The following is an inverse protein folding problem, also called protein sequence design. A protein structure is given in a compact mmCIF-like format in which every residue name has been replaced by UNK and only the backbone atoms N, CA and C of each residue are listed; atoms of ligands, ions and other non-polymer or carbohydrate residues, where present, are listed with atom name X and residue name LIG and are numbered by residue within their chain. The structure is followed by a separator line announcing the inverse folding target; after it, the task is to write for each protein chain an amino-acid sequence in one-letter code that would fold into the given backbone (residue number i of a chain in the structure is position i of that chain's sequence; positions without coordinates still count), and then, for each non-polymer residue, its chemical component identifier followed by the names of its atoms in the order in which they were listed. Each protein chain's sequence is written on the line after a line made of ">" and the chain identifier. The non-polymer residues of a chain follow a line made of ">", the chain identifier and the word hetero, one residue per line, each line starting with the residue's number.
data_IF_646094473855
#
_entry.id   IF_646094473855
#
_cell.length_a   1.000
_cell.length_b   1.000
_cell.length_c   1.000
_cell.angle_alpha   90.00
_cell.angle_beta   90.00
_cell.angle_gamma   90.00
#
_symmetry.space_group_name_H-M   'P 1'
#
loop_
_entity.id
_entity.type
_entity.pdbx_description
1 polymer ?
#
# COMPACT_ATOMS: atom_id res chain seq x y z
N UNK A 1 -2.03 20.08 -0.73
CA UNK A 1 -1.34 19.09 -1.30
C UNK A 1 -1.15 19.63 -2.76
N UNK A 2 -0.30 19.13 -3.54
CA UNK A 2 -0.01 18.85 -5.20
C UNK A 2 -1.80 18.76 -6.38
N UNK A 3 -2.62 18.13 -5.36
CA UNK A 3 -4.01 17.86 -6.19
C UNK A 3 -4.99 19.11 -5.49
N UNK A 4 -5.01 19.87 -4.89
CA UNK A 4 -5.51 21.06 -3.83
C UNK A 4 -5.34 22.13 -4.87
N UNK A 5 -4.20 22.63 -5.39
CA UNK A 5 -3.43 23.30 -6.11
C UNK A 5 -4.00 23.01 -7.52
N UNK A 6 -4.60 21.96 -8.20
CA UNK A 6 -5.27 21.52 -9.61
C UNK A 6 -6.04 21.94 -9.61
N UNK A 7 -7.27 21.88 -8.45
CA UNK A 7 -8.45 21.88 -8.28
C UNK A 7 -9.19 23.75 -8.43
N UNK A 8 -9.81 24.15 -8.95
CA UNK A 8 -11.10 25.05 -8.65
C UNK A 8 -12.06 25.20 -7.44
N UNK A 9 -11.54 26.13 -6.78
CA UNK A 9 -12.01 26.26 -4.98
C UNK A 9 -13.44 25.11 -4.85
N UNK A 10 -14.36 25.70 -6.11
CA UNK A 10 -15.64 25.72 -5.86
C UNK A 10 -16.18 24.07 -6.02
N UNK A 11 -15.44 23.22 -6.09
CA UNK A 11 -15.33 21.51 -6.20
C UNK A 11 -14.56 20.69 -5.60
N UNK A 12 -13.82 21.18 -4.50
CA UNK A 12 -12.98 20.39 -4.21
C UNK A 12 -13.39 19.06 -3.31
N UNK A 13 -14.14 19.76 -2.39
CA UNK A 13 -15.14 18.68 -1.55
C UNK A 13 -15.38 17.09 -2.39
N UNK A 14 -16.28 18.04 -3.00
CA UNK A 14 -17.15 16.86 -3.86
C UNK A 14 -16.11 15.93 -4.44
N UNK A 15 -14.73 16.27 -4.83
CA UNK A 15 -13.70 15.58 -5.56
C UNK A 15 -12.79 14.80 -4.36
N UNK A 16 -12.69 15.17 -3.43
CA UNK A 16 -12.15 14.63 -2.49
C UNK A 16 -13.20 13.46 -1.78
N UNK A 17 -14.43 13.77 -1.70
CA UNK A 17 -15.28 12.10 -1.64
C UNK A 17 -15.71 11.42 -2.44
N UNK A 18 -15.54 11.66 -3.62
CA UNK A 18 -15.24 11.00 -4.43
C UNK A 18 -13.78 10.11 -4.52
N UNK A 19 -12.95 10.46 -4.46
CA UNK A 19 -11.42 9.89 -4.48
C UNK A 19 -11.41 9.54 -3.15
N UNK A 20 -12.01 8.94 -2.25
CA UNK A 20 -11.89 8.42 -1.00
C UNK A 20 -12.90 7.49 -1.19
N UNK A 21 -14.30 7.52 -1.78
CA UNK A 21 -15.01 5.99 -2.27
C UNK A 21 -14.24 5.29 -3.07
N UNK A 22 -13.06 5.67 -4.30
CA UNK A 22 -12.50 4.80 -5.10
C UNK A 22 -11.71 4.49 -4.90
N UNK A 23 -10.73 4.81 -4.00
CA UNK A 23 -9.61 4.40 -3.21
C UNK A 23 -10.59 3.00 -2.30
N UNK A 24 -11.13 3.54 -1.18
CA UNK A 24 -11.77 2.51 -0.76
C UNK A 24 -12.11 1.46 -1.56
N UNK A 25 -13.27 1.52 -2.68
CA UNK A 25 -13.79 0.55 -3.66
C UNK A 25 -12.37 -0.22 -4.48
N UNK A 26 -11.45 0.40 -4.53
CA UNK A 26 -9.98 -0.02 -5.08
C UNK A 26 -9.58 -1.57 -4.52
N UNK A 27 -9.74 -0.47 -2.44
CA UNK A 27 -9.25 -2.00 -2.03
C UNK A 27 -9.62 -2.71 -1.75
N UNK A 28 -10.99 -3.17 -1.45
CA UNK A 28 -12.11 -3.83 -1.35
C UNK A 28 -12.18 -4.88 -2.68
N UNK A 29 -12.26 -4.51 -3.45
CA UNK A 29 -12.06 -5.08 -5.06
C UNK A 29 -10.95 -5.86 -4.88
N UNK A 30 -9.78 -5.33 -4.39
CA UNK A 30 -8.38 -6.50 -4.53
C UNK A 30 -9.01 -7.30 -3.54
N UNK A 31 -8.91 -7.07 -2.38
CA UNK A 31 -8.89 -7.55 -1.20
C UNK A 31 -9.99 -9.06 -1.93
N UNK A 32 -11.38 -8.93 -2.35
CA UNK A 32 -11.99 -9.79 -2.86
C UNK A 32 -11.57 -10.71 -3.85
N UNK A 33 -10.60 -9.56 -4.87
CA UNK A 33 -9.93 -10.58 -6.32
C UNK A 33 -8.80 -11.56 -5.97
N UNK A 34 -8.26 -11.11 -4.42
CA UNK A 34 -6.55 -11.84 -3.99
C UNK A 34 -7.58 -13.08 -2.90
N UNK A 35 -8.29 -13.22 -3.15
CA UNK A 35 -9.16 -14.87 -2.65
C UNK A 35 -9.10 -15.45 -3.85
N UNK A 36 -9.87 -15.23 -5.06
CA UNK A 36 -10.02 -15.97 -5.90
C UNK A 36 -8.56 -15.87 -6.96
N UNK A 37 -7.74 -15.37 -6.63
CA UNK A 37 -6.14 -15.33 -7.28
C UNK A 37 -5.86 -16.39 -6.89
N UNK A 38 -5.29 -16.24 -5.28
CA UNK A 38 -4.95 -17.68 -4.76
C UNK A 38 -5.30 -18.73 -4.91
N UNK A 39 -6.43 -19.04 -5.14
CA UNK A 39 -7.20 -20.49 -5.15
C UNK A 39 -6.99 -20.68 -6.60
N UNK A 40 -6.63 -20.33 -7.45
CA UNK A 40 -6.69 -20.85 -8.81
C UNK A 40 -5.33 -20.50 -9.30
N UNK A 41 -4.54 -19.80 -8.90
CA UNK A 41 -3.04 -20.05 -9.18
C UNK A 41 -2.00 -20.34 -7.95
N UNK A 42 -1.44 -21.50 -8.12
CA UNK A 42 -0.54 -22.52 -7.53
C UNK A 42 0.46 -21.54 -7.31
N UNK A 43 0.69 -19.99 -7.34
CA UNK A 43 2.07 -19.22 -7.13
C UNK A 43 1.96 -19.59 -5.80
N UNK A 44 3.83 -19.37 -5.10
CA UNK A 44 4.05 -19.36 -4.26
C UNK A 44 3.67 -18.54 -3.35
N UNK A 45 2.39 -17.80 -2.47
CA UNK A 45 2.16 -17.02 -1.38
C UNK A 45 3.03 -15.79 -1.41
N UNK A 46 4.54 -16.20 -0.60
CA UNK A 46 5.51 -15.27 -0.90
C UNK A 46 5.77 -14.82 -2.02
N UNK A 47 5.90 -15.24 -3.27
CA UNK A 47 6.59 -14.65 -4.27
C UNK A 47 5.00 -13.58 -4.69
N UNK A 48 3.84 -14.12 -5.02
CA UNK A 48 2.98 -12.97 -4.82
C UNK A 48 3.10 -11.83 -4.21
N UNK A 49 3.19 -11.99 -2.58
CA UNK A 49 2.94 -10.73 -1.44
C UNK A 49 4.31 -10.09 -1.91
N UNK A 50 5.81 -10.28 -2.66
CA UNK A 50 6.45 -9.68 -3.51
C UNK A 50 6.31 -8.62 -4.42
N UNK A 51 5.55 -9.72 -5.15
CA UNK A 51 5.48 -8.89 -6.65
C UNK A 51 4.10 -7.68 -6.47
N UNK A 52 2.99 -8.26 -5.25
CA UNK A 52 2.51 -6.86 -5.22
C UNK A 52 2.68 -5.57 -4.72
N UNK A 53 3.72 -5.84 -4.15
CA UNK A 53 4.44 -4.93 -3.02
C UNK A 53 5.37 -4.04 -3.91
N UNK A 54 5.92 -4.69 -4.74
CA UNK A 54 6.28 -3.80 -5.87
C UNK A 54 6.19 -3.16 -6.78
N UNK A 55 4.43 -3.83 -7.09
CA UNK A 55 3.71 -3.29 -7.71
C UNK A 55 3.34 -1.71 -6.81
N UNK A 56 2.96 -2.03 -6.25
CA UNK A 56 2.64 -0.81 -4.98
C UNK A 56 3.38 0.14 -4.88
N UNK A 57 4.95 -0.23 -5.10
CA UNK A 57 5.81 0.90 -4.80
C UNK A 57 5.86 1.18 -6.53
N UNK A 58 5.67 0.69 -7.61
CA UNK A 58 5.67 1.34 -8.91
C UNK A 58 4.42 2.32 -9.08
N UNK A 59 3.31 1.97 -8.52
CA UNK A 59 2.43 2.68 -8.89
C UNK A 59 2.56 4.41 -7.53
N UNK A 60 3.23 3.85 -7.48
CA UNK A 60 3.62 5.37 -5.70
C UNK A 60 4.35 6.04 -6.74
N UNK A 61 5.61 5.78 -7.51
CA UNK A 61 6.40 6.46 -8.54
C UNK A 61 5.32 7.00 -9.87
N UNK A 62 4.57 6.27 -10.21
CA UNK A 62 3.83 6.71 -11.52
C UNK A 62 2.81 7.92 -10.70
N UNK A 63 2.25 7.70 -9.52
CA UNK A 63 1.37 8.65 -8.89
C UNK A 63 2.46 9.71 -8.74
N UNK A 64 3.36 9.86 -8.18
CA UNK A 64 4.14 11.01 -8.16
C UNK A 64 4.51 12.19 -9.04
N UNK A 65 4.83 11.33 -10.55
CA UNK A 65 5.11 12.12 -11.87
C UNK A 65 3.77 12.67 -12.46
N UNK A 66 2.40 12.24 -12.26
CA UNK A 66 1.30 12.47 -12.43
C UNK A 66 1.26 14.36 -12.59
N UNK A 67 1.06 14.86 -13.94
CA UNK A 67 0.23 16.29 -13.40
C UNK A 67 -0.98 16.12 -14.34
N UNK A 68 -1.65 14.81 -14.84
CA UNK A 68 -3.23 14.89 -15.30
C UNK A 68 -3.88 14.41 -14.18
N UNK A 69 -5.28 14.75 -14.01
CA UNK A 69 -5.86 14.56 -12.92
C UNK A 69 -6.69 13.30 -13.02
N UNK A 70 -7.03 12.86 -13.57
CA UNK A 70 -7.61 11.49 -14.07
C UNK A 70 -6.44 10.37 -14.62
N UNK A 71 -5.29 10.26 -14.60
CA UNK A 71 -3.99 9.37 -14.79
C UNK A 71 -3.65 9.66 -12.77
N UNK A 72 -3.70 10.65 -12.21
CA UNK A 72 -3.53 10.99 -11.08
C UNK A 72 -4.77 10.02 -10.24
N UNK A 73 -5.48 9.90 -10.30
CA UNK A 73 -6.99 9.01 -9.82
C UNK A 73 -6.67 7.29 -9.94
N UNK A 74 -6.57 7.30 -11.28
CA UNK A 74 -6.36 6.03 -11.84
C UNK A 74 -4.74 4.97 -10.67
N UNK A 75 -3.87 5.67 -11.17
CA UNK A 75 -2.76 5.56 -10.31
C UNK A 75 -2.85 5.11 -8.72
N UNK A 76 -3.48 6.54 -8.72
CA UNK A 76 -3.81 6.54 -6.91
C UNK A 76 -4.57 5.18 -6.00
N UNK A 77 -5.67 5.21 -6.92
CA UNK A 77 -7.04 4.41 -6.82
C UNK A 77 -5.94 2.66 -7.08
N UNK A 78 -5.04 2.44 -7.94
CA UNK A 78 -4.42 1.11 -8.22
C UNK A 78 -3.31 1.13 -7.15
N UNK A 79 -2.87 2.04 -6.02
CA UNK A 79 -2.02 1.58 -4.80
C UNK A 79 -3.23 1.03 -4.16
N UNK A 80 -4.04 1.11 -3.71
CA UNK A 80 -5.36 0.84 -2.68
C UNK A 80 -5.63 -0.45 -3.42
N UNK A 81 -5.34 -0.72 -4.45
CA UNK A 81 -6.34 -2.15 -5.44
C UNK A 81 -5.17 -2.88 -5.26
N UNK A 82 -3.99 -2.78 -5.12
CA UNK A 82 -2.83 -3.49 -4.78
C UNK A 82 -2.32 -4.26 -3.44
N UNK A 83 -2.58 -2.88 -2.77
CA UNK A 83 -2.55 -3.05 -1.10
C UNK A 83 -4.08 -3.88 -1.08
N UNK A 84 -5.22 -4.26 -0.80
CA UNK A 84 -6.26 -5.08 -0.45
C UNK A 84 -5.72 -6.52 -1.19
N UNK A 85 -5.07 -6.32 -2.08
CA UNK A 85 -4.73 -7.74 -3.03
C UNK A 85 -3.62 -8.42 -1.92
N UNK A 86 -3.26 -7.98 -1.48
CA UNK A 86 -1.37 -7.73 -0.58
C UNK A 86 -1.65 -8.11 0.56
N UNK A 87 -2.86 -7.64 1.26
CA UNK A 87 -3.35 -8.09 2.92
C UNK A 87 -3.67 -9.89 2.49
N UNK A 88 -4.24 -9.96 1.96
CA UNK A 88 -4.92 -11.69 1.81
C UNK A 88 -3.50 -12.08 2.10
N UNK A 89 -2.68 -12.82 1.28
CA UNK A 89 -1.44 -13.27 1.22
C UNK A 89 -0.63 -12.91 2.65
N UNK A 90 -0.32 -11.65 3.22
CA UNK A 90 0.47 -11.73 4.23
C UNK A 90 -0.09 -12.22 5.03
N UNK A 91 -1.46 -12.18 5.48
CA UNK A 91 -2.51 -12.88 6.66
C UNK A 91 -2.01 -14.05 6.47
N UNK A 92 -2.39 -14.97 5.10
CA UNK A 92 -2.27 -16.41 5.00
C UNK A 92 -0.45 -17.14 5.47
N UNK A 93 0.44 -15.97 4.97
CA UNK A 93 1.76 -16.00 5.17
C UNK A 93 1.58 -16.17 7.14
N UNK A 94 1.27 -14.91 7.52
CA UNK A 94 1.63 -14.72 8.86
C UNK A 94 0.60 -15.83 9.63
N UNK A 95 -0.48 -15.94 9.83
CA UNK A 95 -1.43 -17.40 10.06
C UNK A 95 -0.60 -18.77 9.98
N UNK A 96 -0.05 -19.29 9.02
CA UNK A 96 0.76 -20.62 8.76
C UNK A 96 1.73 -20.64 9.48
N UNK A 97 2.76 -19.54 9.56
CA UNK A 97 3.90 -19.52 10.43
C UNK A 97 3.48 -19.23 11.83
N UNK A 98 2.57 -19.21 12.17
CA UNK A 98 2.59 -18.47 13.96
C UNK A 98 1.68 -19.72 14.57
N UNK A 99 2.40 -20.75 15.70
CA UNK A 99 1.81 -21.26 16.73
C UNK A 99 0.46 -20.83 17.32
N UNK A 100 -0.44 -21.62 17.44
CA UNK A 100 -2.07 -21.13 17.61
C UNK A 100 -1.66 -20.60 18.97
N UNK A 101 -1.27 -21.46 20.26
CA UNK A 101 -0.94 -20.89 20.93
C UNK A 101 -0.83 -19.39 21.77
N UNK A 102 -0.11 -18.63 20.33
CA UNK A 102 0.17 -16.91 20.21
C UNK A 102 -0.19 -16.23 19.35
N UNK A 103 -0.96 -16.87 18.34
CA UNK A 103 -1.47 -16.39 17.29
C UNK A 103 -2.31 -15.17 17.87
N UNK A 104 -3.21 -15.18 18.61
CA UNK A 104 -4.20 -13.57 19.05
C UNK A 104 -3.36 -12.66 19.05
N UNK A 105 -1.73 -12.80 19.67
CA UNK A 105 -0.96 -12.21 20.34
C UNK A 105 -0.01 -11.41 19.15
N UNK A 106 0.31 -12.27 18.25
CA UNK A 106 0.74 -12.22 16.88
C UNK A 106 0.38 -11.02 15.86
N UNK A 107 -1.50 -11.17 16.42
CA UNK A 107 -2.04 -10.50 15.43
C UNK A 107 -2.89 -8.77 15.95
N UNK A 108 -2.44 -9.19 17.40
CA UNK A 108 -2.69 -7.92 17.96
C UNK A 108 -1.42 -6.85 18.01
N UNK A 109 -0.01 -7.28 17.81
CA UNK A 109 1.33 -6.94 17.66
C UNK A 109 1.25 -6.79 16.23
N UNK A 110 0.91 -6.98 15.11
CA UNK A 110 0.58 -6.34 13.70
C UNK A 110 -0.26 -5.72 13.57
N UNK A 111 -1.54 -5.98 14.19
CA UNK A 111 -2.20 -4.68 14.75
C UNK A 111 -2.23 -3.12 15.24
N UNK A 112 -1.55 -3.12 15.70
CA UNK A 112 -0.64 -2.21 17.10
C UNK A 112 0.88 -1.64 15.74
N UNK A 113 1.69 -2.48 15.11
CA UNK A 113 2.31 -1.92 14.16
C UNK A 113 1.74 -1.17 13.45
N UNK A 114 0.79 -1.65 13.00
CA UNK A 114 0.11 -0.96 11.47
C UNK A 114 -0.44 0.44 12.21
N UNK A 115 -0.77 0.81 12.91
CA UNK A 115 -1.21 2.21 13.93
C UNK A 115 -0.08 2.70 14.02
N UNK A 116 1.04 2.38 14.73
CA UNK A 116 2.13 2.97 15.21
C UNK A 116 2.93 3.73 13.98
N UNK A 117 3.01 2.54 12.86
CA UNK A 117 3.41 2.98 11.31
C UNK A 117 2.73 3.86 10.67
N UNK A 118 1.41 4.19 10.70
CA UNK A 118 0.20 5.35 10.31
C UNK A 118 0.70 6.67 11.08
N UNK A 119 0.59 6.67 12.59
CA UNK A 119 1.03 7.59 13.37
C UNK A 119 2.29 8.25 12.76
N UNK A 120 3.55 7.15 12.62
CA UNK A 120 5.08 7.80 12.54
C UNK A 120 5.01 8.18 11.15
N UNK A 121 4.60 7.51 10.69
CA UNK A 121 4.33 7.98 9.07
C UNK A 121 3.36 9.32 8.36
N UNK A 122 2.57 9.72 9.36
CA UNK A 122 1.73 11.05 9.27
C UNK A 122 2.60 12.40 10.01
N UNK A 123 3.38 12.14 11.19
CA UNK A 123 4.17 12.84 11.69
C UNK A 123 5.40 13.54 10.85
N UNK A 124 6.17 12.06 9.73
CA UNK A 124 7.10 12.30 9.22
C UNK A 124 6.58 13.20 7.76
N UNK A 125 5.54 12.45 7.47
CA UNK A 125 4.79 13.43 6.30
C UNK A 125 4.60 14.92 6.55
N UNK A 126 4.12 15.17 7.81
CA UNK A 126 4.11 16.66 8.75
C UNK A 126 5.62 17.20 8.22
N UNK A 127 6.33 16.86 8.56
CA UNK A 127 7.85 17.52 9.01
C UNK A 127 8.50 17.84 7.38
N UNK A 128 8.31 16.72 6.64
CA UNK A 128 9.05 16.44 4.66
C UNK A 128 8.54 17.11 4.36
N UNK A 129 6.78 17.71 4.41
CA UNK A 129 6.23 18.74 3.30
C UNK A 129 6.89 20.05 3.61
N UNK A 130 7.50 20.18 4.91
CA UNK A 130 7.90 21.63 4.99
C UNK A 130 9.72 21.88 3.88
N UNK A 131 10.12 20.97 3.52
CA UNK A 131 11.71 20.93 3.01
C UNK A 131 11.77 20.00 1.61
N UNK A 132 10.53 18.73 1.38
CA UNK A 132 10.41 18.58 0.40
C UNK A 132 8.87 18.81 -0.46
N UNK A 133 9.29 18.83 -1.57
CA UNK A 133 7.59 18.71 -2.89
C UNK A 133 6.84 17.35 -2.28
N UNK A 134 5.52 16.90 -2.33
CA UNK A 134 4.68 16.35 -2.56
C UNK A 134 5.55 14.92 -3.17
N UNK A 135 5.86 15.23 -4.30
CA UNK A 135 6.02 14.09 -5.50
C UNK A 135 7.61 13.11 -4.43
N UNK A 136 7.93 14.37 -4.41
CA UNK A 136 9.23 13.87 -3.69
C UNK A 136 9.20 12.88 -2.76
N UNK A 137 8.14 13.26 -1.55
CA UNK A 137 7.70 12.73 -0.40
C UNK A 137 7.30 11.09 -0.74
N UNK A 138 6.48 10.89 -2.03
CA UNK A 138 5.91 9.34 -2.78
C UNK A 138 6.92 9.01 -3.25
N UNK A 139 7.99 9.75 -3.86
CA UNK A 139 8.78 9.01 -4.20
C UNK A 139 9.82 8.22 -2.76
N UNK A 140 10.58 8.98 -2.16
CA UNK A 140 10.74 8.39 -1.17
C UNK A 140 10.23 7.05 -0.85
N UNK A 141 8.59 7.56 -0.19
CA UNK A 141 7.60 6.49 -0.02
C UNK A 141 8.33 4.94 -0.63
N UNK A 142 8.10 5.23 -1.83
CA UNK A 142 8.71 4.26 -2.79
C UNK A 142 10.24 3.49 -2.45
N UNK A 143 10.97 4.50 -2.69
CA UNK A 143 12.20 3.76 -2.04
C UNK A 143 12.34 2.92 -0.65
N UNK A 144 11.28 3.24 -0.05
CA UNK A 144 11.39 2.63 1.43
C UNK A 144 11.19 1.10 1.51
N UNK A 145 9.31 1.29 0.60
CA UNK A 145 8.99 -0.26 -0.10
C UNK A 145 9.62 -0.93 -0.70
N UNK A 146 10.42 -0.31 -1.53
CA UNK A 146 11.46 -1.15 -2.46
C UNK A 146 12.65 -1.78 -1.04
N UNK A 147 13.08 -1.36 -0.77
CA UNK A 147 14.15 -1.63 0.71
C UNK A 147 13.80 -2.56 1.71
N UNK A 148 12.18 -2.54 2.09
CA UNK A 148 11.66 -3.50 2.64
C UNK A 148 11.47 -4.68 1.76
N UNK A 149 11.19 -4.68 0.35
CA UNK A 149 11.22 -6.01 -0.38
C UNK A 149 12.14 -6.94 -0.45
N UNK A 150 13.65 -5.72 -0.38
CA UNK A 150 14.77 -6.79 -1.04
C UNK A 150 15.44 -7.17 0.48
N UNK A 151 14.67 -6.49 1.66
CA UNK A 151 15.34 -7.34 3.36
C UNK A 151 14.35 -8.44 3.14
N UNK A 152 13.18 -8.36 3.01
CA UNK A 152 12.10 -9.30 3.16
C UNK A 152 12.39 -10.43 2.08
N UNK A 153 13.06 -10.45 0.93
CA UNK A 153 12.94 -11.45 -0.46
C UNK A 153 14.15 -12.12 -0.02
N UNK A 154 15.59 -11.39 1.20
CA UNK A 154 16.90 -12.19 1.55
C UNK A 154 16.41 -12.64 2.64
N UNK A 155 15.42 -12.76 3.67
CA UNK A 155 14.89 -13.56 4.22
C UNK A 155 14.45 -14.96 3.56
N UNK A 156 13.17 -14.54 2.60
CA UNK A 156 12.35 -15.76 2.30
C UNK A 156 13.47 -17.16 1.27
N UNK A 157 14.81 -16.30 1.07
CA UNK A 157 15.66 -17.42 0.54
C UNK A 157 16.54 -18.13 1.07
N UNK A 158 16.97 -17.24 2.24
CA UNK A 158 17.97 -18.02 3.61
C UNK A 158 16.74 -19.21 4.51
N UNK A 159 15.50 -18.87 3.99
CA UNK A 159 14.55 -19.94 4.87
C UNK A 159 13.92 -21.06 3.95
N UNK A 160 14.55 -21.40 2.59
CA UNK A 160 15.02 -22.72 1.75
C UNK A 160 15.91 -24.12 2.40
#
# INVERSE_FOLDING_TARGET
>A
PHFITLLPQAGSTGLLGLMAFLYLGAAMLGSLLSHKTISKFKFSLRKMYLALRAFIAFFLIMTALQKNIPLFIAFYSSIYFMFGMATIPEDVILNSETPNEIRASVLSVKSFTIQIGGLTGSLMYSILIKFLTIPSIWILAACIVLLTILIIAKKFIADK
#
